data_IF_691399876661
#
_entry.id   IF_691399876661
#
_cell.length_a   1.000
_cell.length_b   1.000
_cell.length_c   1.000
_cell.angle_alpha   90.00
_cell.angle_beta   90.00
_cell.angle_gamma   90.00
#
_symmetry.space_group_name_H-M   'P 1'
#
loop_
_entity.id
_entity.type
_entity.pdbx_description
1 polymer ?
#
# COMPACT_ATOMS: atom_id res chain seq x y z
N UNK A 1 -0.33 -10.46 50.17
CA UNK A 1 -0.97 -10.03 48.86
C UNK A 1 -0.43 -10.77 47.40
N UNK A 2 -0.92 -11.18 46.79
CA UNK A 2 -0.44 -11.57 45.01
C UNK A 2 -0.39 -10.03 44.24
N UNK A 3 0.29 -10.38 44.02
CA UNK A 3 0.42 -9.05 42.45
C UNK A 3 -0.02 -9.84 41.64
N UNK A 4 -1.14 -10.00 41.30
CA UNK A 4 -1.87 -10.36 39.74
C UNK A 4 -1.31 -8.96 38.94
N UNK A 5 -0.07 -9.78 38.05
CA UNK A 5 -0.37 -8.30 37.18
C UNK A 5 -1.37 -8.30 36.55
N UNK A 6 -1.89 -6.74 36.21
CA UNK A 6 -2.77 -6.42 35.06
C UNK A 6 -2.49 -7.54 34.23
N UNK A 7 -3.87 -8.15 33.83
CA UNK A 7 -4.14 -8.89 32.79
C UNK A 7 -3.67 -7.63 31.59
N UNK A 8 -2.79 -7.76 31.05
CA UNK A 8 -2.87 -7.26 29.50
C UNK A 8 -4.41 -7.25 28.83
N UNK A 9 -4.78 -6.62 28.71
CA UNK A 9 -6.46 -6.39 28.09
C UNK A 9 -5.89 -7.19 26.60
N UNK A 10 -6.17 -8.46 26.14
CA UNK A 10 -6.10 -9.60 25.56
C UNK A 10 -6.79 -8.66 24.03
N UNK A 11 -7.04 -7.48 23.71
CA UNK A 11 -7.75 -7.05 22.93
C UNK A 11 -6.78 -5.40 22.49
N UNK A 12 -5.57 -5.73 23.09
CA UNK A 12 -4.53 -4.06 22.52
C UNK A 12 -4.67 -4.60 21.24
N UNK A 13 -5.25 -4.11 20.30
CA UNK A 13 -4.46 -4.69 18.41
C UNK A 13 -2.92 -3.94 18.48
N UNK A 14 -2.33 -5.52 18.13
CA UNK A 14 -0.68 -5.37 18.21
C UNK A 14 -0.89 -4.33 16.86
N UNK A 15 0.01 -3.46 16.93
CA UNK A 15 0.84 -2.96 16.19
C UNK A 15 0.55 -2.71 14.50
N UNK A 16 -0.02 -2.29 14.20
CA UNK A 16 0.55 -2.38 12.57
C UNK A 16 1.76 -2.20 12.31
N UNK A 17 2.30 -3.18 11.40
CA UNK A 17 4.13 -3.14 11.35
C UNK A 17 4.24 -2.82 10.05
N UNK A 18 3.34 -3.31 9.23
CA UNK A 18 3.42 -2.65 7.73
C UNK A 18 1.92 -2.66 7.24
N UNK A 19 1.62 -2.08 5.86
CA UNK A 19 0.74 -1.65 4.95
C UNK A 19 0.86 -2.48 3.42
N UNK A 20 0.12 -3.72 3.25
CA UNK A 20 0.35 -4.09 2.05
C UNK A 20 -0.60 -3.59 1.21
N UNK A 21 -0.61 -3.01 0.22
CA UNK A 21 -1.42 -2.37 -0.58
C UNK A 21 -1.47 -3.40 -2.14
N UNK A 22 -2.39 -3.87 -2.64
CA UNK A 22 -2.70 -4.52 -3.99
C UNK A 22 -2.89 -3.23 -4.77
N UNK A 23 -1.46 -2.88 -5.78
CA UNK A 23 -1.63 -1.54 -6.37
C UNK A 23 -3.02 -1.43 -7.36
N UNK A 24 -2.94 -2.56 -8.47
CA UNK A 24 -4.03 -2.37 -9.34
C UNK A 24 -5.51 -2.64 -8.72
N UNK A 25 -5.85 -3.28 -7.44
CA UNK A 25 -6.66 -3.09 -7.09
C UNK A 25 -7.18 -1.47 -5.89
N UNK A 26 -6.59 -1.32 -5.85
CA UNK A 26 -6.20 0.57 -5.67
C UNK A 26 -6.62 1.21 -6.51
N UNK A 27 -5.79 1.47 -8.05
CA UNK A 27 -6.17 1.87 -8.65
C UNK A 27 -7.42 1.70 -9.47
N UNK A 28 -7.91 0.88 -9.62
CA UNK A 28 -9.74 0.39 -9.89
C UNK A 28 -10.47 1.00 -9.15
N UNK A 29 -10.29 1.04 -8.26
CA UNK A 29 -11.10 1.55 -6.78
C UNK A 29 -10.75 3.27 -7.27
N UNK A 30 -9.67 3.63 -7.33
CA UNK A 30 -10.04 4.94 -7.62
C UNK A 30 -9.46 5.99 -8.48
N UNK A 31 -10.55 5.75 -9.05
CA UNK A 31 -11.06 6.66 -10.94
C UNK A 31 -10.44 7.91 -10.38
N UNK A 32 -10.39 8.53 -9.52
CA UNK A 32 -9.82 10.24 -9.82
C UNK A 32 -9.04 10.47 -9.35
N UNK A 33 -7.83 9.07 -8.98
CA UNK A 33 -6.79 9.54 -9.30
C UNK A 33 -5.85 9.07 -10.78
N UNK A 34 -5.23 9.76 -11.55
CA UNK A 34 -4.89 9.62 -12.52
C UNK A 34 -6.15 9.70 -13.99
N UNK A 35 -6.74 10.93 -13.51
CA UNK A 35 -8.25 10.21 -14.43
C UNK A 35 -7.95 10.45 -15.75
N UNK A 36 -8.64 9.77 -16.72
CA UNK A 36 -8.19 9.21 -18.38
C UNK A 36 -7.05 8.36 -18.43
N UNK A 37 -6.40 8.41 -17.79
CA UNK A 37 -5.40 7.42 -17.99
C UNK A 37 -5.61 5.71 -17.59
N UNK A 38 -4.96 5.21 -18.51
CA UNK A 38 -5.56 3.33 -18.49
C UNK A 38 -4.88 2.78 -16.87
N UNK A 39 -5.59 1.96 -16.15
CA UNK A 39 -5.71 1.70 -14.91
C UNK A 39 -3.98 1.10 -14.64
N UNK A 40 -3.23 0.35 -15.67
CA UNK A 40 -2.21 -0.45 -16.06
C UNK A 40 -1.05 0.70 -16.59
N UNK A 41 -1.57 1.69 -16.83
CA UNK A 41 -0.20 2.57 -17.34
C UNK A 41 0.77 3.06 -16.21
N UNK A 42 1.74 3.17 -16.71
CA UNK A 42 3.09 3.77 -16.12
C UNK A 42 2.88 5.23 -15.69
N UNK A 43 2.02 5.51 -15.71
CA UNK A 43 1.59 7.21 -15.50
C UNK A 43 0.44 6.97 -14.36
N UNK A 44 -0.50 6.48 -14.31
CA UNK A 44 -1.34 5.69 -13.37
C UNK A 44 -0.36 5.31 -11.89
N UNK A 45 0.45 3.91 -12.23
CA UNK A 45 1.40 3.97 -11.32
C UNK A 45 2.19 4.79 -10.87
N UNK A 46 2.61 5.48 -11.50
CA UNK A 46 3.46 7.04 -11.05
C UNK A 46 2.79 8.08 -9.91
N UNK A 47 1.71 8.06 -10.38
CA UNK A 47 0.62 8.35 -9.74
C UNK A 47 0.54 7.89 -8.15
N UNK A 48 -0.01 6.83 -8.06
CA UNK A 48 -0.30 5.96 -7.12
C UNK A 48 1.08 5.93 -5.99
N UNK A 49 2.29 6.00 -6.67
CA UNK A 49 3.47 5.97 -5.80
C UNK A 49 3.62 7.32 -5.25
N UNK A 50 3.69 8.14 -5.87
CA UNK A 50 3.87 9.30 -5.22
C UNK A 50 3.01 9.59 -4.27
N UNK A 51 1.54 9.57 -4.25
CA UNK A 51 0.58 9.59 -3.60
C UNK A 51 0.92 8.71 -2.30
N UNK A 52 1.13 7.65 -2.19
CA UNK A 52 1.47 6.21 -0.92
C UNK A 52 2.68 6.56 -0.56
N UNK A 53 3.80 7.61 -0.80
CA UNK A 53 5.37 7.82 -0.48
C UNK A 53 4.82 8.88 0.49
N UNK A 54 3.83 10.22 0.25
CA UNK A 54 3.73 10.49 0.94
C UNK A 54 3.00 10.12 2.11
N UNK A 55 1.87 9.67 1.94
CA UNK A 55 1.23 9.01 2.60
C UNK A 55 1.87 8.02 3.84
N UNK A 56 2.87 7.81 3.66
CA UNK A 56 3.63 6.23 4.33
C UNK A 56 4.41 7.45 5.26
N UNK A 57 5.30 8.43 4.66
CA UNK A 57 6.09 9.43 5.38
C UNK A 57 5.41 10.04 6.62
N UNK A 58 3.77 10.73 6.22
CA UNK A 58 2.79 10.96 7.48
C UNK A 58 2.86 10.37 8.15
N UNK A 59 2.14 8.65 8.09
CA UNK A 59 1.93 8.00 8.91
C UNK A 59 3.05 7.12 9.90
N UNK A 60 4.22 7.37 9.35
CA UNK A 60 5.75 6.57 9.86
C UNK A 60 5.22 5.16 10.30
N UNK A 61 4.57 4.80 9.22
CA UNK A 61 4.28 3.00 8.97
C UNK A 61 4.76 2.54 7.29
N UNK A 62 5.64 1.75 7.41
CA UNK A 62 6.12 1.52 6.19
C UNK A 62 4.97 0.86 5.20
N UNK A 63 4.97 1.10 3.86
CA UNK A 63 3.69 0.58 2.86
C UNK A 63 4.84 -0.01 1.97
N UNK A 64 4.14 -1.36 1.55
CA UNK A 64 4.75 -2.00 0.59
C UNK A 64 3.23 -2.05 -0.66
N UNK A 65 4.09 -1.77 -1.76
CA UNK A 65 2.95 -1.50 -3.05
C UNK A 65 3.26 -2.63 -3.72
N UNK A 66 1.98 -3.78 -4.46
CA UNK A 66 2.68 -4.83 -5.00
C UNK A 66 1.78 -4.57 -6.09
N UNK A 67 2.68 -5.03 -7.50
CA UNK A 67 2.07 -5.27 -8.35
C UNK A 67 2.26 -6.05 -9.37
N UNK A 68 1.19 -6.73 -9.95
CA UNK A 68 1.05 -7.97 -11.17
C UNK A 68 2.71 -7.67 -11.87
N UNK A 69 3.50 -8.32 -11.79
CA UNK A 69 4.50 -8.32 -13.02
C UNK A 69 4.55 -8.09 -14.65
N UNK A 70 3.27 -8.78 -15.00
CA UNK A 70 3.13 -8.94 -16.13
C UNK A 70 3.10 -7.63 -17.03
N UNK A 71 2.74 -6.45 -16.42
CA UNK A 71 2.18 -4.61 -17.06
C UNK A 71 4.04 -4.43 -16.72
N UNK A 72 4.75 -4.92 -16.09
CA UNK A 72 6.13 -4.43 -15.71
C UNK A 72 7.47 -3.92 -16.98
N UNK A 73 7.80 -2.74 -16.75
CA UNK A 73 8.70 -2.81 -17.98
C UNK A 73 10.01 -3.74 -18.05
N UNK A 74 10.00 -3.90 -19.20
CA UNK A 74 11.36 -4.87 -19.21
C UNK A 74 12.72 -4.58 -18.18
N UNK A 75 13.49 -5.29 -17.70
CA UNK A 75 14.49 -5.10 -16.81
C UNK A 75 13.73 -4.38 -15.53
N UNK A 76 12.56 -4.35 -15.00
CA UNK A 76 12.43 -3.83 -13.86
C UNK A 76 12.84 -4.74 -12.65
N UNK A 77 13.52 -4.31 -11.53
CA UNK A 77 13.36 -4.83 -10.28
C UNK A 77 12.62 -5.31 -10.00
N UNK A 78 12.57 -6.49 -9.09
CA UNK A 78 11.62 -7.31 -8.34
C UNK A 78 11.14 -6.37 -7.27
N UNK A 79 12.20 -5.57 -6.57
CA UNK A 79 11.80 -4.58 -5.60
C UNK A 79 12.48 -3.43 -5.80
N UNK A 80 11.48 -2.15 -5.40
CA UNK A 80 12.03 -0.99 -5.39
C UNK A 80 11.72 -0.34 -4.21
N UNK A 81 13.25 0.67 -3.14
CA UNK A 81 12.47 0.59 -2.31
C UNK A 81 13.20 2.36 -2.02
N UNK A 82 12.37 3.32 -2.84
CA UNK A 82 12.49 4.62 -2.62
C UNK A 82 11.88 5.12 -1.26
N UNK A 83 12.40 5.31 0.11
CA UNK A 83 12.43 5.83 1.45
C UNK A 83 11.05 5.01 2.08
N UNK A 84 10.22 5.39 2.54
CA UNK A 84 9.28 4.65 3.81
C UNK A 84 8.36 3.86 2.46
N UNK A 85 8.37 4.06 1.11
CA UNK A 85 7.91 3.19 0.11
C UNK A 85 8.63 1.79 -0.42
N UNK A 86 7.85 0.84 0.25
CA UNK A 86 8.63 -0.32 -1.50
C UNK A 86 7.80 -0.64 -2.25
N UNK A 87 8.33 -1.05 -3.30
CA UNK A 87 7.42 -1.49 -4.45
C UNK A 87 7.86 -2.31 -4.98
N UNK A 88 6.96 -3.47 -5.26
CA UNK A 88 7.13 -4.92 -5.34
C UNK A 88 6.63 -5.41 -6.71
N UNK A 89 7.11 -5.93 -7.66
CA UNK A 89 6.46 -6.48 -8.94
C UNK A 89 6.41 -7.93 -8.69
N UNK A 90 5.47 -8.26 -8.83
CA UNK A 90 5.00 -10.03 -9.05
C UNK A 90 6.11 -10.73 -10.21
N UNK A 91 6.78 -11.82 -10.09
CA UNK A 91 7.43 -12.69 -10.93
C UNK A 91 6.31 -13.43 -11.78
N UNK A 92 6.99 -14.23 -13.46
CA UNK A 92 6.38 -14.89 -13.89
C UNK A 92 6.06 -16.02 -13.42
N UNK A 93 4.50 -16.24 -13.16
CA UNK A 93 3.93 -17.46 -12.60
C UNK A 93 3.31 -17.14 -10.97
N UNK A 94 3.35 -15.46 -10.51
CA UNK A 94 3.48 -15.35 -9.46
C UNK A 94 2.28 -14.28 -9.51
N UNK A 95 1.58 -14.21 -8.42
CA UNK A 95 0.04 -12.90 -8.66
C UNK A 95 0.63 -11.61 -7.23
N UNK A 96 0.19 -10.66 -7.63
CA UNK A 96 0.19 -9.93 -6.12
C UNK A 96 -0.40 -10.16 -4.46
N UNK A 97 -1.01 -11.13 -5.37
CA UNK A 97 -2.28 -11.56 -3.76
C UNK A 97 -1.05 -12.59 -3.29
N UNK A 98 -0.31 -13.12 -4.12
CA UNK A 98 0.87 -14.42 -3.73
C UNK A 98 1.92 -13.59 -2.36
N UNK A 99 2.26 -12.84 -3.47
CA UNK A 99 2.77 -11.80 -2.91
C UNK A 99 2.96 -11.60 -1.21
N UNK A 100 1.38 -10.82 -1.31
CA UNK A 100 0.81 -10.15 -0.46
C UNK A 100 0.57 -11.30 1.13
N UNK A 101 0.23 -12.44 0.64
CA UNK A 101 -0.58 -13.40 1.73
C UNK A 101 1.11 -13.53 2.24
N UNK A 102 1.99 -13.91 1.67
CA UNK A 102 3.33 -14.70 1.77
C UNK A 102 4.32 -13.42 2.58
N UNK A 103 3.98 -12.20 2.74
CA UNK A 103 4.58 -10.88 3.05
C UNK A 103 4.13 -10.97 4.64
N UNK A 104 2.62 -10.81 4.20
CA UNK A 104 1.26 -11.26 5.93
C UNK A 104 1.82 -12.10 6.52
N UNK A 105 2.45 -13.06 6.16
CA UNK A 105 2.65 -14.90 6.84
C UNK A 105 4.26 -14.55 7.61
N UNK A 106 4.89 -13.85 6.98
CA UNK A 106 6.41 -13.48 7.12
C UNK A 106 6.25 -12.36 8.76
N UNK A 107 5.77 -11.47 8.39
CA UNK A 107 5.40 -10.64 8.80
C UNK A 107 5.07 -10.92 10.49
N UNK A 108 4.24 -12.06 10.51
CA UNK A 108 3.38 -12.78 11.76
C UNK A 108 3.40 -12.68 12.67
N UNK A 109 5.42 -13.15 13.01
CA UNK A 109 5.86 -12.89 14.48
C UNK A 109 6.51 -11.57 14.99
N UNK A 110 6.21 -10.26 14.09
CA UNK A 110 6.54 -8.85 14.58
C UNK A 110 5.56 -7.94 14.74
N UNK A 111 3.91 -8.28 14.41
CA UNK A 111 3.36 -8.02 14.52
C UNK A 111 1.67 -8.09 13.49
N UNK A 112 0.85 -7.64 13.20
CA UNK A 112 0.09 -7.48 12.29
C UNK A 112 0.52 -6.82 10.87
N UNK A 113 0.44 -7.48 9.84
CA UNK A 113 0.09 -6.34 8.51
C UNK A 113 -1.56 -6.09 8.34
N UNK A 114 -1.32 -5.47 7.97
CA UNK A 114 -2.70 -4.65 7.04
C UNK A 114 -3.23 -4.90 5.81
N UNK A 115 -3.34 -5.82 5.17
CA UNK A 115 -4.02 -5.68 3.82
C UNK A 115 -4.83 -4.71 3.00
N UNK A 116 -4.43 -3.91 1.99
CA UNK A 116 -5.50 -3.12 1.03
C UNK A 116 -5.89 -4.14 0.07
N UNK A 117 -7.29 -4.51 -0.05
CA UNK A 117 -7.59 -5.19 -1.10
C UNK A 117 -9.10 -5.79 -1.50
N UNK A 118 -9.80 -5.16 -2.46
CA UNK A 118 -11.15 -5.43 -2.37
C UNK A 118 -11.27 -7.19 -2.89
N UNK A 119 -10.43 -7.97 -2.70
CA UNK A 119 -10.42 -9.23 -3.43
C UNK A 119 -11.13 -10.11 -1.60
N UNK A 120 -11.90 -10.79 -0.95
CA UNK A 120 -12.21 -10.96 -0.47
C UNK A 120 -11.93 -12.50 0.16
N UNK A 121 -11.21 -13.23 -0.95
CA UNK A 121 -10.85 -13.80 -0.63
C UNK A 121 -9.85 -14.30 -0.29
N UNK A 122 -8.48 -13.39 -0.28
CA UNK A 122 -7.30 -12.58 -0.08
C UNK A 122 -7.75 -11.80 1.33
N UNK A 123 -8.52 -10.65 1.11
CA UNK A 123 -8.56 -10.61 2.92
C UNK A 123 -9.30 -11.68 3.90
N UNK A 124 -9.56 -12.56 3.74
CA UNK A 124 -9.81 -13.48 4.67
C UNK A 124 -8.69 -14.38 4.45
N UNK A 125 -7.80 -14.64 3.89
CA UNK A 125 -6.36 -15.39 4.35
C UNK A 125 -5.60 -14.39 5.03
N UNK A 126 -5.31 -13.36 4.55
CA UNK A 126 -4.60 -12.55 5.70
C UNK A 126 -5.13 -12.48 7.08
N UNK A 127 -6.56 -12.44 7.48
CA UNK A 127 -7.54 -12.49 8.40
C UNK A 127 -6.50 -13.77 9.18
N UNK A 128 -6.77 -14.85 8.62
CA UNK A 128 -6.94 -15.97 9.17
C UNK A 128 -5.23 -16.25 9.27
N UNK A 129 -4.22 -15.58 9.29
CA UNK A 129 -3.05 -15.46 9.47
C UNK A 129 -3.28 -14.76 10.52
N UNK A 130 -3.58 -13.94 11.56
CA UNK A 130 -3.57 -12.82 12.01
C UNK A 130 -2.99 -11.59 12.00
N UNK A 131 -3.81 -11.02 10.37
CA UNK A 131 -3.28 -10.05 10.01
C UNK A 131 -4.48 -9.25 10.03
N UNK A 132 -4.77 -7.69 9.46
CA UNK A 132 -6.30 -7.07 9.34
C UNK A 132 -6.18 -6.87 8.12
N UNK A 133 -7.84 -6.54 7.60
CA UNK A 133 -8.05 -6.06 6.33
C UNK A 133 -8.66 -5.09 6.16
N UNK A 134 -8.33 -4.46 5.21
CA UNK A 134 -8.67 -3.50 4.89
C UNK A 134 -9.56 -3.05 3.53
N UNK A 135 -10.75 -2.47 2.97
CA UNK A 135 -10.92 -2.13 1.69
C UNK A 135 -10.24 -1.00 0.67
N UNK A 136 -9.95 -1.14 -0.47
CA UNK A 136 -9.25 -0.05 -1.05
C UNK A 136 -10.51 1.43 -0.58
N UNK A 137 -11.46 1.51 -0.74
CA UNK A 137 -12.00 2.67 -0.48
C UNK A 137 -12.39 2.93 1.00
N UNK A 138 -12.12 2.51 1.85
CA UNK A 138 -11.75 2.66 3.28
C UNK A 138 -10.68 3.24 3.35
N UNK A 139 -9.05 2.34 2.39
CA UNK A 139 -8.32 2.74 2.63
C UNK A 139 -7.68 4.28 2.35
N UNK A 140 -8.34 4.63 0.54
CA UNK A 140 -8.72 5.99 0.23
C UNK A 140 -8.93 7.09 1.28
N UNK A 141 -10.35 6.97 1.93
CA UNK A 141 -10.65 7.65 2.88
C UNK A 141 -9.56 8.03 3.57
N UNK A 142 -8.68 7.10 4.37
CA UNK A 142 -7.71 7.13 4.84
C UNK A 142 -6.78 8.14 4.62
N UNK A 143 -6.50 8.04 3.68
CA UNK A 143 -5.27 8.63 2.55
C UNK A 143 -5.75 10.41 2.61
N UNK A 144 -7.05 10.33 1.95
CA UNK A 144 -7.77 11.58 2.56
C UNK A 144 -7.87 12.39 3.09
N UNK A 145 -8.20 11.62 4.53
CA UNK A 145 -8.10 12.34 5.56
C UNK A 145 -6.67 12.63 6.18
N UNK A 146 -5.39 12.26 5.94
CA UNK A 146 -4.52 12.31 6.60
C UNK A 146 -3.46 13.53 5.52
N UNK A 147 -4.06 13.37 3.87
CA UNK A 147 -2.97 14.21 2.98
C UNK A 147 -4.02 15.38 2.20
N UNK A 148 -5.44 15.62 2.78
CA UNK A 148 -5.98 16.19 2.29
C UNK A 148 -6.64 15.77 1.05
N UNK A 149 -7.71 16.46 0.27
CA UNK A 149 -8.52 16.04 -0.91
C UNK A 149 -7.47 16.12 -2.16
N UNK A 150 -7.98 15.33 -2.86
CA UNK A 150 -7.28 14.56 -4.38
C UNK A 150 -6.49 15.99 -4.74
N UNK A 151 -7.08 17.12 -4.68
CA UNK A 151 -6.79 18.76 -5.63
C UNK A 151 -5.56 18.70 -4.44
N UNK A 152 -5.19 18.69 -3.28
CA UNK A 152 -3.76 19.06 -2.36
C UNK A 152 -2.72 17.92 -2.70
N UNK A 153 -3.01 16.85 -2.63
CA UNK A 153 -1.97 16.25 -3.06
C UNK A 153 -1.88 16.16 -4.68
N UNK A 154 -2.19 16.25 -5.59
CA UNK A 154 -2.20 16.48 -6.79
C UNK A 154 -1.60 17.86 -7.33
N UNK A 155 -1.64 18.50 -6.54
CA UNK A 155 -0.50 19.69 -6.94
C UNK A 155 1.16 19.97 -6.51
N UNK A 156 1.00 18.76 -5.32
CA UNK A 156 2.28 18.41 -4.98
C UNK A 156 3.03 17.92 -6.16
N UNK A 157 2.34 16.87 -6.86
CA UNK A 157 2.63 16.22 -7.70
C UNK A 157 3.15 16.71 -9.40
N UNK A 158 2.48 17.72 -9.25
CA UNK A 158 2.18 18.48 -10.76
C UNK A 158 3.55 19.44 -10.62
N UNK A 159 3.15 19.98 -9.50
CA UNK A 159 4.70 21.01 -9.11
C UNK A 159 6.14 20.06 -9.17
N UNK A 160 5.90 19.02 -9.09
CA UNK A 160 7.60 18.05 -8.94
C UNK A 160 7.74 17.87 -10.47
N UNK A 161 6.76 17.51 -10.73
CA UNK A 161 7.01 17.49 -12.45
C UNK A 161 7.09 18.47 -13.61
N UNK A 162 6.87 20.10 -12.69
CA UNK A 162 6.91 21.25 -13.34
C UNK A 162 8.27 21.52 -13.33
N UNK A 163 9.25 20.89 -12.25
CA UNK A 163 10.54 21.08 -11.59
C UNK A 163 11.17 20.56 -12.11
N UNK A 164 10.94 18.88 -12.91
CA UNK A 164 11.73 18.44 -13.44
C UNK A 164 11.93 18.77 -14.95
N UNK A 165 10.79 19.26 -15.50
CA UNK A 165 11.13 19.64 -16.75
C UNK A 165 12.05 21.05 -16.93
N UNK A 166 11.89 21.89 -15.99
CA UNK A 166 12.54 23.01 -15.95
C UNK A 166 13.94 22.96 -15.89
N UNK A 167 14.55 21.65 -15.29
CA UNK A 167 16.23 20.79 -14.82
C UNK A 167 16.70 20.78 -16.05
N UNK A 168 15.86 20.12 -17.33
CA UNK A 168 16.55 19.83 -18.54
C UNK A 168 16.76 20.52 -19.07
#
# INVERSE_FOLDING_TARGET
ALDIPPSHPRNSPMAIVRILVDGYSLLHSWRDLAPGEPRHSARAREMLIHVLTQYADSIGTPVALFFDGAGAPKDTPETISPDSLEIVYSRKGKTADDLIERTAFRLKPHGEALAVTNDYAERDTVISMGGTAQSCEEFICDIERILGDRDTFLKTYNRREANRYKRQ
#
